data_IF_449267366620
#
_entry.id   IF_449267366620
#
_cell.length_a   1.000
_cell.length_b   1.000
_cell.length_c   1.000
_cell.angle_alpha   90.00
_cell.angle_beta   90.00
_cell.angle_gamma   90.00
#
_symmetry.space_group_name_H-M   'P 1'
#
loop_
_entity.id
_entity.type
_entity.pdbx_description
1 polymer ?
#
# COMPACT_ATOMS: atom_id res chain seq x y z
N UNK A 1 32.35 -22.33 27.39
CA UNK A 1 31.78 -22.18 27.08
C UNK A 1 31.18 -22.03 26.19
N UNK A 2 31.21 -22.38 26.27
CA UNK A 2 30.65 -21.90 25.77
C UNK A 2 29.81 -22.27 24.79
N UNK A 3 29.57 -22.47 24.93
CA UNK A 3 28.13 -22.00 24.56
C UNK A 3 27.42 -21.60 24.29
N UNK A 4 27.24 -21.70 25.42
CA UNK A 4 26.45 -21.76 24.81
C UNK A 4 25.75 -20.80 24.98
N UNK A 5 26.26 -20.41 24.68
CA UNK A 5 25.46 -20.02 23.84
C UNK A 5 24.98 -19.99 22.99
N UNK A 6 25.30 -20.05 23.28
CA UNK A 6 24.37 -20.27 22.50
C UNK A 6 23.13 -19.91 22.16
N UNK A 7 22.82 -20.63 22.72
CA UNK A 7 22.20 -20.35 22.64
C UNK A 7 21.73 -19.42 22.73
N UNK A 8 21.58 -18.90 22.79
CA UNK A 8 19.96 -18.01 22.17
C UNK A 8 19.97 -17.68 21.72
N UNK A 9 20.54 -17.82 21.09
CA UNK A 9 20.54 -17.32 20.35
C UNK A 9 19.44 -17.19 19.28
N UNK A 10 20.35 -18.04 19.61
CA UNK A 10 19.26 -18.19 18.77
C UNK A 10 17.98 -18.08 18.87
N UNK A 11 17.48 -17.97 19.28
CA UNK A 11 17.01 -17.93 19.33
C UNK A 11 16.41 -17.58 18.39
N UNK A 12 16.25 -16.97 18.35
CA UNK A 12 15.00 -16.67 17.48
C UNK A 12 15.50 -16.76 16.65
N UNK A 13 15.93 -16.80 16.42
CA UNK A 13 16.21 -17.04 15.33
C UNK A 13 15.60 -18.27 14.78
N UNK A 14 15.86 -18.20 14.84
CA UNK A 14 15.24 -18.95 14.08
C UNK A 14 13.94 -19.35 14.33
N UNK A 15 13.71 -18.83 14.25
CA UNK A 15 11.99 -19.75 13.86
C UNK A 15 11.60 -18.91 13.16
N UNK A 16 11.54 -18.22 12.11
CA UNK A 16 10.48 -17.75 11.79
C UNK A 16 9.73 -18.75 11.10
N UNK A 17 8.19 -18.70 11.92
CA UNK A 17 7.31 -19.41 10.81
C UNK A 17 7.02 -18.97 9.66
N UNK A 18 6.61 -20.02 8.43
CA UNK A 18 6.22 -19.24 7.17
C UNK A 18 4.50 -19.78 7.34
N UNK A 19 3.65 -18.76 7.30
CA UNK A 19 2.40 -19.21 7.60
C UNK A 19 1.37 -18.64 6.34
N UNK A 20 0.57 -19.08 5.85
CA UNK A 20 -0.65 -18.65 5.45
C UNK A 20 -1.55 -17.57 5.86
N UNK A 21 -2.08 -16.25 5.20
CA UNK A 21 -2.69 -15.62 5.83
C UNK A 21 -3.46 -15.11 4.76
N UNK A 22 -4.61 -14.04 5.29
CA UNK A 22 -5.34 -13.75 3.88
C UNK A 22 -4.78 -12.11 3.90
N UNK A 23 -5.35 -11.60 2.60
CA UNK A 23 -5.56 -10.34 2.73
C UNK A 23 -5.39 -8.97 3.47
N UNK A 24 -7.37 -9.67 3.89
CA UNK A 24 -7.65 -8.92 5.23
C UNK A 24 -6.54 -9.12 6.75
N UNK A 25 -6.10 -10.38 6.92
CA UNK A 25 -5.34 -10.46 8.17
C UNK A 25 -3.83 -9.26 7.59
N UNK A 26 -3.84 -9.37 6.35
CA UNK A 26 -2.21 -8.41 6.24
C UNK A 26 -2.89 -6.85 6.64
N UNK A 27 -4.02 -6.38 6.45
CA UNK A 27 -4.64 -5.04 5.99
C UNK A 27 -4.64 -5.05 7.98
N UNK A 28 -5.44 -5.83 8.74
CA UNK A 28 -5.45 -5.54 9.86
C UNK A 28 -4.01 -5.50 10.78
N UNK A 29 -3.25 -6.66 10.57
CA UNK A 29 -1.73 -5.92 11.33
C UNK A 29 -1.26 -4.52 10.75
N UNK A 30 -1.06 -4.06 9.50
CA UNK A 30 -0.60 -2.85 9.20
C UNK A 30 -1.56 -1.94 9.85
N UNK A 31 -2.42 -2.17 10.01
CA UNK A 31 -3.38 -1.31 10.76
C UNK A 31 -2.83 -1.15 12.09
N UNK A 32 -2.67 -2.59 12.82
CA UNK A 32 -2.29 -2.65 14.17
C UNK A 32 -0.84 -1.10 14.38
N UNK A 33 -0.23 -2.09 13.65
CA UNK A 33 1.14 -1.46 13.51
C UNK A 33 1.19 -0.01 13.29
N UNK A 34 0.48 0.69 12.45
CA UNK A 34 0.06 2.02 11.95
C UNK A 34 0.04 2.42 13.78
N UNK A 35 -0.72 1.85 14.28
CA UNK A 35 -1.51 2.66 15.74
C UNK A 35 -0.52 2.22 16.33
N UNK A 36 0.57 1.91 16.37
CA UNK A 36 1.48 1.86 17.41
C UNK A 36 2.85 2.64 16.92
N UNK A 37 2.78 3.37 15.41
CA UNK A 37 3.72 3.81 15.26
C UNK A 37 3.93 5.67 16.12
N UNK A 38 5.25 5.97 16.23
CA UNK A 38 5.38 7.04 17.16
C UNK A 38 5.30 7.89 16.18
N UNK A 39 4.64 9.61 16.60
CA UNK A 39 4.43 10.49 15.66
C UNK A 39 5.78 11.16 15.31
N UNK A 40 5.63 11.28 13.30
CA UNK A 40 6.34 11.80 12.65
C UNK A 40 7.05 10.57 12.02
N UNK A 41 6.72 9.02 12.37
CA UNK A 41 6.97 8.16 11.37
C UNK A 41 5.79 7.58 10.33
N UNK A 42 6.52 7.59 9.43
CA UNK A 42 5.23 7.20 8.23
C UNK A 42 4.83 6.13 8.44
N UNK A 43 4.08 5.75 7.84
CA UNK A 43 3.52 4.08 7.50
C UNK A 43 4.42 3.76 6.35
N UNK A 44 5.19 4.69 5.39
CA UNK A 44 5.66 4.10 4.04
C UNK A 44 7.08 3.66 4.51
N UNK A 45 7.38 3.37 5.82
CA UNK A 45 8.50 2.95 6.16
C UNK A 45 8.29 1.54 6.27
N UNK A 46 7.17 0.70 6.03
CA UNK A 46 6.75 -0.39 5.73
C UNK A 46 6.76 -0.90 4.57
N UNK A 47 7.31 -0.35 3.61
CA UNK A 47 6.85 -0.42 2.20
C UNK A 47 8.46 -0.31 1.30
N UNK A 48 9.12 -1.53 0.81
CA UNK A 48 9.77 -1.86 0.32
C UNK A 48 10.17 -1.11 -1.51
N UNK A 49 10.97 -0.60 -1.80
CA UNK A 49 11.49 -0.03 -3.31
C UNK A 49 10.32 -1.02 -4.11
N UNK A 50 10.29 -1.79 -4.50
CA UNK A 50 9.68 -2.78 -5.11
C UNK A 50 8.00 -2.81 -4.49
N UNK A 51 7.73 -2.15 -3.96
CA UNK A 51 6.09 -1.97 -3.20
C UNK A 51 5.83 -2.74 -2.16
N UNK A 52 6.26 -4.73 -2.33
CA UNK A 52 6.53 -5.29 -0.96
C UNK A 52 6.14 -5.05 0.35
N UNK A 53 5.65 -5.52 0.83
CA UNK A 53 5.36 -5.13 2.22
C UNK A 53 6.62 -5.76 3.23
N UNK A 54 7.33 -5.10 3.87
CA UNK A 54 8.47 -5.64 4.98
C UNK A 54 7.60 -6.44 6.05
N UNK A 55 7.57 -7.26 6.14
CA UNK A 55 7.06 -8.21 6.90
C UNK A 55 7.82 -8.57 7.77
N UNK A 56 9.06 -8.57 7.71
CA UNK A 56 9.88 -8.44 9.16
C UNK A 56 9.77 -7.53 10.59
N UNK A 57 8.59 -6.33 9.86
CA UNK A 57 8.09 -5.81 10.53
C UNK A 57 7.34 -6.14 11.20
N UNK A 58 6.09 -6.87 10.64
CA UNK A 58 5.08 -7.28 10.91
C UNK A 58 5.04 -8.27 12.06
N UNK A 59 6.18 -9.54 11.41
CA UNK A 59 6.07 -10.49 12.03
C UNK A 59 6.01 -11.06 13.63
N UNK A 60 5.99 -10.03 14.71
CA UNK A 60 5.30 -9.80 15.67
C UNK A 60 3.91 -9.99 16.11
N UNK A 61 3.08 -8.90 14.85
CA UNK A 61 1.67 -9.38 15.04
C UNK A 61 1.09 -10.08 14.34
N UNK A 62 1.92 -10.69 13.60
CA UNK A 62 1.03 -11.63 12.54
C UNK A 62 1.63 -13.30 12.48
N UNK A 63 2.31 -13.15 14.19
CA UNK A 63 3.10 -14.79 14.25
C UNK A 63 3.95 -15.54 13.18
N UNK A 64 4.43 -14.61 12.63
CA UNK A 64 5.08 -15.44 11.48
C UNK A 64 4.89 -14.75 10.02
N UNK A 65 6.15 -15.20 9.08
CA UNK A 65 5.89 -14.39 7.70
C UNK A 65 5.05 -14.87 7.01
N UNK A 66 4.14 -13.99 6.08
CA UNK A 66 3.55 -14.42 5.05
C UNK A 66 4.36 -15.91 3.67
N UNK A 67 3.44 -16.39 3.66
CA UNK A 67 3.92 -17.44 2.32
C UNK A 67 4.05 -16.59 0.96
N UNK A 68 3.50 -15.47 0.94
CA UNK A 68 3.17 -15.16 -0.87
C UNK A 68 3.55 -13.51 -0.15
N UNK A 69 3.88 -12.94 -1.41
CA UNK A 69 4.40 -11.01 -0.88
C UNK A 69 2.82 -10.44 -1.08
N UNK A 70 3.00 -9.94 -0.19
CA UNK A 70 1.82 -8.24 -0.30
C UNK A 70 2.25 -7.17 -0.74
N UNK A 71 1.82 -6.66 -1.62
CA UNK A 71 1.87 -5.03 -1.88
C UNK A 71 1.20 -3.70 -1.20
N UNK A 72 2.09 -3.36 -1.09
CA UNK A 72 1.32 -1.85 -0.84
C UNK A 72 1.53 -0.14 -1.31
N UNK A 73 0.42 0.34 -2.14
CA UNK A 73 0.43 1.47 -2.59
C UNK A 73 1.53 3.08 -1.40
N UNK A 74 2.22 3.53 -2.07
CA UNK A 74 2.94 4.69 -0.92
C UNK A 74 2.53 5.79 -1.02
N UNK A 75 1.39 5.93 -1.59
CA UNK A 75 0.11 7.12 -1.71
C UNK A 75 -0.76 6.77 -0.59
N UNK A 76 -1.46 6.00 -0.89
CA UNK A 76 -2.38 5.10 -0.32
C UNK A 76 -2.70 4.31 0.68
N UNK A 77 -1.88 3.78 0.46
CA UNK A 77 -1.30 2.74 1.74
C UNK A 77 -2.78 1.54 1.24
N UNK A 78 -3.31 1.39 0.18
CA UNK A 78 -3.74 0.32 -0.05
C UNK A 78 -2.76 -0.73 -0.32
N UNK A 79 -3.57 -2.16 -0.20
CA UNK A 79 -2.94 -3.39 0.00
C UNK A 79 -3.59 -4.49 -1.29
N UNK A 80 -2.69 -4.74 -2.22
CA UNK A 80 -2.63 -5.85 -2.91
C UNK A 80 -2.20 -6.91 -2.86
N UNK A 81 -2.69 -8.10 -3.67
CA UNK A 81 -1.84 -9.60 -3.72
C UNK A 81 -0.68 -9.48 -4.79
N UNK A 82 -0.71 -8.41 -5.38
CA UNK A 82 0.21 -8.04 -7.19
C UNK A 82 0.74 -6.83 -6.84
N UNK A 83 1.97 -6.61 -7.91
CA UNK A 83 2.92 -5.35 -7.49
C UNK A 83 2.68 -4.34 -8.14
N UNK A 84 1.58 -4.70 -9.52
CA UNK A 84 1.22 -3.66 -10.63
C UNK A 84 0.45 -2.52 -10.17
N UNK A 85 -0.91 -3.15 -9.12
CA UNK A 85 -2.13 -1.96 -9.08
C UNK A 85 -1.13 -0.87 -7.60
N UNK A 86 -0.60 -0.83 -7.10
CA UNK A 86 0.02 -0.33 -6.22
C UNK A 86 0.79 0.91 -6.80
N UNK A 87 1.48 0.33 -8.12
CA UNK A 87 2.37 1.26 -8.77
C UNK A 87 1.61 2.07 -9.31
N UNK A 88 0.52 1.53 -10.30
CA UNK A 88 -0.32 2.52 -10.78
C UNK A 88 -1.43 3.08 -10.11
N UNK A 89 -1.77 2.80 -9.30
CA UNK A 89 -2.54 4.04 -7.80
C UNK A 89 -1.10 4.52 -8.08
N UNK A 90 0.23 4.91 -7.52
CA UNK A 90 0.75 6.00 -6.94
C UNK A 90 0.96 6.96 -8.09
N UNK A 91 1.19 6.04 -9.59
CA UNK A 91 1.42 7.56 -10.60
C UNK A 91 0.08 7.86 -10.95
N UNK A 92 -0.95 7.48 -10.59
CA UNK A 92 -2.29 8.22 -10.87
C UNK A 92 -2.27 8.97 -9.63
N UNK A 93 -2.12 8.82 -8.51
CA UNK A 93 -2.21 9.47 -7.02
C UNK A 93 -1.18 11.17 -7.95
N UNK A 94 -0.08 10.91 -8.34
CA UNK A 94 0.30 11.98 -8.17
C UNK A 94 0.03 12.62 -9.62
N UNK A 95 -0.28 12.27 -10.53
CA UNK A 95 -1.49 12.98 -11.65
C UNK A 95 -2.04 13.61 -11.34
N UNK A 96 -3.49 12.78 -10.02
CA UNK A 96 -4.41 13.66 -9.90
C UNK A 96 -4.19 14.44 -8.72
N UNK A 97 -3.13 14.60 -8.30
CA UNK A 97 -2.53 15.83 -7.43
C UNK A 97 -1.52 17.15 -8.03
N UNK A 98 -1.23 16.94 -8.89
CA UNK A 98 -0.54 17.87 -10.07
C UNK A 98 -1.82 18.25 -10.70
N UNK A 99 -2.85 17.49 -11.07
CA UNK A 99 -3.83 18.25 -12.01
C UNK A 99 -4.58 19.23 -11.26
N UNK A 100 -4.90 18.83 -9.90
CA UNK A 100 -5.90 19.66 -8.92
C UNK A 100 -4.61 20.67 -8.87
N UNK A 101 -3.56 20.66 -8.57
CA UNK A 101 -2.77 21.74 -7.91
C UNK A 101 -2.85 23.08 -8.50
N UNK A 102 -2.61 22.30 -10.36
CA UNK A 102 -2.56 23.20 -10.96
C UNK A 102 -4.07 23.99 -11.97
N UNK A 103 -5.33 22.88 -12.14
CA UNK A 103 -6.61 23.41 -12.56
C UNK A 103 -7.77 23.83 -11.59
N UNK A 104 -7.16 23.77 -10.10
CA UNK A 104 -8.07 23.57 -9.25
C UNK A 104 -9.56 22.43 -9.18
N UNK A 105 -9.46 21.74 -9.99
CA UNK A 105 -10.42 20.65 -10.49
C UNK A 105 -10.22 19.36 -10.15
N UNK A 106 -11.66 18.51 -10.07
CA UNK A 106 -10.83 17.26 -9.95
C UNK A 106 -10.73 16.65 -11.22
N UNK A 107 -10.24 15.61 -11.65
CA UNK A 107 -9.88 14.82 -13.00
C UNK A 107 -10.55 14.07 -12.83
N UNK A 108 -12.18 13.94 -12.81
CA UNK A 108 -13.23 12.94 -13.09
C UNK A 108 -13.95 13.12 -14.06
N UNK A 109 -14.52 11.60 -14.95
CA UNK A 109 -15.11 11.82 -15.91
C UNK A 109 -16.64 12.53 -15.63
N UNK A 110 -17.21 13.49 -16.08
CA UNK A 110 -18.08 14.33 -15.75
C UNK A 110 -19.11 13.68 -16.03
N UNK A 111 -20.48 13.93 -14.70
CA UNK A 111 -21.45 12.81 -14.98
C UNK A 111 -21.41 11.53 -14.60
N UNK A 112 -20.15 11.15 -14.46
CA UNK A 112 -19.63 9.67 -13.75
C UNK A 112 -20.67 9.73 -12.02
N UNK A 113 -21.33 8.97 -12.05
CA UNK A 113 -21.59 9.23 -10.60
C UNK A 113 -20.58 8.19 -9.68
N UNK A 114 -19.66 7.54 -10.34
CA UNK A 114 -18.52 6.78 -9.88
C UNK A 114 -17.24 7.56 -9.30
N UNK A 115 -17.17 8.49 -9.64
CA UNK A 115 -16.13 9.85 -9.97
C UNK A 115 -15.00 8.97 -10.24
N UNK A 116 -15.22 8.06 -11.69
CA UNK A 116 -14.45 7.40 -12.49
C UNK A 116 -13.26 8.48 -12.78
N UNK A 117 -11.90 8.26 -12.27
CA UNK A 117 -10.41 9.06 -12.81
C UNK A 117 -10.60 9.36 -14.68
N UNK A 118 -10.60 10.76 -15.17
CA UNK A 118 -10.35 10.93 -16.76
C UNK A 118 -8.77 10.78 -16.73
N UNK A 119 -8.41 9.44 -17.22
CA UNK A 119 -6.79 9.10 -17.74
C UNK A 119 -6.98 10.74 -18.61
N UNK A 120 -7.37 11.03 -19.46
CA UNK A 120 -6.96 12.04 -20.51
C UNK A 120 -7.28 13.87 -19.70
N UNK A 121 -8.03 13.79 -18.62
CA UNK A 121 -7.75 14.86 -18.35
C UNK A 121 -6.00 14.97 -17.60
N UNK A 122 -5.61 13.66 -17.17
CA UNK A 122 -4.12 13.90 -16.38
C UNK A 122 -3.39 13.29 -17.30
N UNK A 123 -3.77 12.96 -18.68
CA UNK A 123 -2.40 12.42 -19.49
C UNK A 123 -1.06 13.09 -19.35
N UNK A 124 -1.28 14.53 -19.58
CA UNK A 124 0.29 14.81 -19.62
C UNK A 124 1.16 14.83 -18.37
N UNK A 125 0.49 14.12 -17.05
CA UNK A 125 1.19 13.65 -15.96
C UNK A 125 1.43 12.69 -15.90
N UNK A 126 0.61 11.60 -16.47
CA UNK A 126 1.01 10.36 -16.51
C UNK A 126 2.06 9.88 -17.03
N UNK A 127 2.85 8.72 -16.75
CA UNK A 127 3.89 8.16 -17.28
C UNK A 127 3.54 7.24 -18.36
N UNK A 128 2.54 6.60 -18.18
CA UNK A 128 1.59 5.31 -18.47
C UNK A 128 -0.24 4.99 -18.76
N UNK A 129 -0.92 4.94 -19.09
CA UNK A 129 -2.07 5.10 -18.55
C UNK A 129 -2.75 3.34 -18.18
N UNK A 130 -2.85 3.71 -16.92
CA UNK A 130 -3.35 2.25 -16.62
C UNK A 130 -4.47 1.40 -17.07
N UNK A 131 -4.38 0.18 -17.00
CA UNK A 131 -5.03 -0.96 -17.86
C UNK A 131 -6.45 -1.18 -16.59
N UNK A 132 -6.71 -0.14 -15.88
CA UNK A 132 -7.87 -0.36 -14.75
C UNK A 132 -8.45 0.53 -14.76
N UNK A 133 -9.94 0.69 -14.62
CA UNK A 133 -10.86 2.40 -13.78
C UNK A 133 -10.02 2.03 -12.64
N UNK A 134 -10.12 3.41 -12.13
CA UNK A 134 -9.97 3.87 -10.99
C UNK A 134 -10.93 4.87 -10.89
N UNK A 135 -10.66 5.25 -9.26
CA UNK A 135 -11.76 6.27 -8.69
C UNK A 135 -11.25 7.00 -7.90
N UNK A 136 -11.86 8.44 -7.78
CA UNK A 136 -11.39 9.23 -6.90
C UNK A 136 -12.54 9.96 -5.76
N UNK A 137 -11.99 9.22 -4.88
CA UNK A 137 -12.59 9.79 -3.66
C UNK A 137 -13.20 10.85 -3.39
N UNK A 138 -14.54 11.10 -2.64
CA UNK A 138 -15.14 12.31 -2.84
C UNK A 138 -14.32 12.88 -1.76
N UNK A 139 -14.39 12.33 -0.66
CA UNK A 139 -13.57 12.90 1.08
C UNK A 139 -12.68 13.10 1.15
N UNK A 140 -11.81 12.65 1.24
CA UNK A 140 -9.85 12.16 0.95
C UNK A 140 -9.22 12.92 -0.30
N UNK A 141 -9.76 12.85 -1.54
CA UNK A 141 -8.97 13.14 -2.49
C UNK A 141 -7.89 12.01 -3.50
N UNK A 142 -8.36 10.63 -2.54
CA UNK A 142 -7.45 10.20 -2.69
C UNK A 142 -8.11 8.74 -3.71
N UNK A 143 -6.94 8.30 -4.70
CA UNK A 143 -6.73 7.66 -5.84
C UNK A 143 -7.59 5.97 -5.24
N UNK A 144 -8.73 5.11 -5.52
CA UNK A 144 -8.50 3.80 -5.13
C UNK A 144 -9.15 3.28 -6.43
N UNK A 145 -8.96 1.81 -6.30
CA UNK A 145 -9.71 0.65 -7.24
C UNK A 145 -10.89 0.63 -6.76
N UNK A 146 -11.39 1.03 -5.57
CA UNK A 146 -12.79 0.57 -5.24
C UNK A 146 -13.95 1.35 -5.80
N UNK A 147 -14.69 0.62 -6.13
CA UNK A 147 -15.90 1.85 -6.98
C UNK A 147 -17.01 2.43 -6.14
N UNK A 148 -16.95 3.69 -5.17
CA UNK A 148 -17.90 3.89 -4.43
C UNK A 148 -19.30 3.62 -4.39
N UNK A 149 -19.89 3.56 -3.41
CA UNK A 149 -20.76 2.61 -3.04
C UNK A 149 -22.21 3.90 -3.49
#
# INVERSE_FOLDING_TARGET
>A
MFFKKRKSKQKGEVKEQIINVTIDQVRQAVNEYADGLKQGISLRTLILDDHSIDFHLLKGTLKGLPSQPFYMSKETFEIFETAELPKQIDNVQKAVDQYMQETGEEPIIPGNPDRRISYYLIRHYLHKKPEVELYLDKRDKMVTHRRPE
#
